data_IF_188647633924
#
_entry.id   IF_188647633924
#
_cell.length_a   1.000
_cell.length_b   1.000
_cell.length_c   1.000
_cell.angle_alpha   90.00
_cell.angle_beta   90.00
_cell.angle_gamma   90.00
#
_symmetry.space_group_name_H-M   'P 1'
#
loop_
_entity.id
_entity.type
_entity.pdbx_description
1 polymer ?
#
# COMPACT_ATOMS: atom_id res chain seq x y z
N UNK A 1 11.81 -9.13 -4.57
CA UNK A 1 10.52 -8.63 -5.64
C UNK A 1 9.47 -8.38 -5.24
N UNK A 2 8.76 -6.94 -5.56
CA UNK A 2 7.26 -6.57 -5.28
C UNK A 2 6.39 -7.06 -6.20
N UNK A 3 5.56 -7.79 -6.61
CA UNK A 3 4.97 -8.97 -7.70
C UNK A 3 3.65 -7.63 -8.08
N UNK A 4 3.29 -7.66 -9.19
CA UNK A 4 2.37 -6.56 -9.77
C UNK A 4 0.99 -7.22 -9.40
N UNK A 5 0.78 -7.94 -8.93
CA UNK A 5 -0.51 -8.55 -8.83
C UNK A 5 -1.48 -9.58 -7.74
N UNK A 6 -0.78 -8.86 -6.54
CA UNK A 6 -1.46 -9.27 -5.37
C UNK A 6 -1.57 -8.39 -4.14
N UNK A 7 -0.90 -7.01 -4.45
CA UNK A 7 -0.95 -5.80 -3.18
C UNK A 7 -1.93 -4.89 -3.02
N UNK A 8 -2.77 -4.48 -2.19
CA UNK A 8 -3.91 -4.29 -2.05
C UNK A 8 -3.60 -2.76 -1.51
N UNK A 9 -2.52 -2.77 -0.42
CA UNK A 9 -1.83 -2.06 0.36
C UNK A 9 -0.49 -2.46 0.78
N UNK A 10 0.49 -1.16 1.18
CA UNK A 10 1.60 -1.30 1.92
C UNK A 10 1.47 -0.64 2.96
N UNK A 11 2.15 -1.36 3.97
CA UNK A 11 2.83 -0.54 5.63
C UNK A 11 4.43 -0.32 5.38
N UNK A 12 5.05 0.81 5.48
CA UNK A 12 6.33 0.98 5.45
C UNK A 12 7.15 1.52 6.33
N UNK A 13 8.24 1.44 6.86
CA UNK A 13 9.09 1.79 7.74
C UNK A 13 9.51 2.65 6.84
N UNK A 14 10.47 3.95 7.28
CA UNK A 14 11.58 4.71 6.36
C UNK A 14 12.95 4.47 6.74
N UNK A 15 13.50 4.07 7.77
CA UNK A 15 14.61 3.18 7.83
C UNK A 15 14.63 1.46 7.95
N UNK A 16 15.26 1.23 7.30
CA UNK A 16 15.50 -0.27 7.64
C UNK A 16 17.08 -0.61 7.43
N UNK A 17 17.79 -2.09 8.13
CA UNK A 17 18.84 -2.16 8.20
C UNK A 17 19.71 -1.65 6.49
N UNK A 18 19.17 -2.11 6.12
CA UNK A 18 19.83 -1.77 4.66
C UNK A 18 19.84 -0.71 3.57
N UNK A 19 19.15 0.07 4.57
CA UNK A 19 19.10 1.50 4.39
C UNK A 19 17.54 2.28 4.06
N UNK A 20 17.65 3.48 3.63
CA UNK A 20 15.74 3.82 3.63
C UNK A 20 14.83 3.17 2.57
N UNK A 21 13.59 2.95 3.26
CA UNK A 21 12.56 2.08 2.23
C UNK A 21 12.32 2.97 0.81
N UNK A 22 12.59 4.25 0.80
CA UNK A 22 12.43 5.36 -0.60
C UNK A 22 12.38 4.11 -2.06
N UNK A 23 13.45 3.53 -1.70
CA UNK A 23 13.03 3.01 -3.69
C UNK A 23 12.03 1.98 -3.24
N UNK A 24 11.29 1.07 -2.43
CA UNK A 24 9.69 0.87 -2.57
C UNK A 24 8.85 1.68 -2.13
N UNK A 25 8.95 2.61 -1.84
CA UNK A 25 7.94 3.89 -2.21
C UNK A 25 7.80 4.10 -3.71
N UNK A 26 8.94 4.52 -4.36
CA UNK A 26 9.00 5.24 -5.53
C UNK A 26 8.13 3.76 -6.46
N UNK A 27 8.74 2.60 -5.83
CA UNK A 27 7.93 1.29 -6.69
C UNK A 27 6.29 1.27 -6.49
N UNK A 28 6.05 1.48 -5.01
CA UNK A 28 4.98 1.92 -5.17
C UNK A 28 4.04 2.80 -5.75
N UNK A 29 4.52 3.86 -5.68
CA UNK A 29 3.59 5.15 -6.32
C UNK A 29 3.40 5.07 -7.95
N UNK A 30 5.02 3.98 -8.22
CA UNK A 30 4.70 3.65 -9.95
C UNK A 30 3.49 3.20 -9.78
N UNK A 31 2.95 1.69 -9.04
CA UNK A 31 2.05 0.92 -9.61
C UNK A 31 0.76 1.64 -9.43
N UNK A 32 0.81 2.26 -8.93
CA UNK A 32 -0.50 3.09 -8.17
C UNK A 32 -1.13 2.03 -7.09
N UNK A 33 0.06 1.87 -6.51
CA UNK A 33 -0.58 0.99 -4.93
C UNK A 33 -0.16 1.78 -3.80
N UNK A 34 -1.52 1.94 -3.29
CA UNK A 34 -1.32 3.22 -1.66
C UNK A 34 -0.76 2.19 -0.83
N UNK A 35 0.11 3.38 -0.40
CA UNK A 35 0.77 3.17 1.13
C UNK A 35 0.98 4.09 2.09
N UNK A 36 1.15 3.64 3.54
CA UNK A 36 1.67 4.54 4.61
C UNK A 36 2.91 4.38 5.06
N UNK A 37 3.65 5.18 5.24
CA UNK A 37 4.39 5.12 6.37
C UNK A 37 4.42 4.98 7.94
N UNK A 38 5.09 3.96 8.61
CA UNK A 38 4.44 3.71 9.79
C UNK A 38 6.10 3.95 10.48
N UNK A 39 6.45 4.97 10.84
CA UNK A 39 7.96 5.24 11.24
C UNK A 39 7.96 6.45 12.35
N UNK A 40 8.73 6.52 13.18
CA UNK A 40 9.19 7.06 14.07
C UNK A 40 9.61 8.65 13.83
N UNK A 41 9.79 8.91 12.54
CA UNK A 41 10.40 9.83 11.94
C UNK A 41 9.11 11.43 11.66
N UNK A 42 9.17 12.35 11.67
CA UNK A 42 8.81 13.53 11.21
C UNK A 42 8.58 13.55 10.12
N UNK A 43 7.19 14.29 10.01
CA UNK A 43 7.23 14.80 8.24
C UNK A 43 8.48 15.38 7.70
N UNK A 44 9.08 16.48 8.43
CA UNK A 44 9.72 16.97 8.08
C UNK A 44 11.24 16.62 7.81
N UNK A 45 11.51 15.10 8.31
CA UNK A 45 12.83 14.28 8.08
C UNK A 45 12.35 13.23 6.95
N UNK A 46 11.18 13.50 6.56
CA UNK A 46 10.91 12.26 5.11
C UNK A 46 11.10 13.32 3.75
N UNK A 47 11.71 12.44 3.23
CA UNK A 47 11.92 13.50 1.69
C UNK A 47 11.09 14.02 1.22
N UNK A 48 10.96 14.84 0.68
CA UNK A 48 10.00 16.16 -0.03
C UNK A 48 8.71 15.27 -1.10
N UNK A 49 9.62 14.58 -1.71
CA UNK A 49 8.54 13.57 -2.88
C UNK A 49 7.58 12.60 -2.48
N UNK A 50 7.99 12.46 -1.03
CA UNK A 50 7.06 11.50 -0.17
C UNK A 50 5.63 12.33 1.13
N UNK A 51 5.87 13.91 0.68
CA UNK A 51 5.12 14.47 1.86
C UNK A 51 3.33 14.47 1.84
N UNK A 52 3.30 13.92 0.66
CA UNK A 52 1.91 13.57 -0.15
C UNK A 52 1.62 12.51 0.49
N UNK A 53 2.69 11.13 0.64
CA UNK A 53 1.54 9.86 1.46
C UNK A 53 2.11 10.26 3.19
N UNK A 54 0.30 9.67 3.67
CA UNK A 54 0.14 9.28 4.51
C UNK A 54 1.71 8.96 5.80
N UNK A 55 1.04 9.65 7.13
CA UNK A 55 2.27 8.79 8.00
C UNK A 55 1.26 8.58 9.00
N UNK A 56 2.08 7.15 9.74
CA UNK A 56 1.13 6.78 11.05
C UNK A 56 2.83 6.93 11.80
N UNK A 57 2.92 7.46 13.08
CA UNK A 57 3.83 8.17 14.25
C UNK A 57 3.64 6.82 14.74
N UNK A 58 5.23 6.11 15.23
CA UNK A 58 5.33 5.07 15.96
C UNK A 58 5.62 5.93 17.61
N UNK A 59 5.07 5.28 18.46
CA UNK A 59 4.64 3.84 18.42
C UNK A 59 2.99 3.48 18.33
N UNK A 60 2.23 3.10 18.12
CA UNK A 60 0.56 2.75 17.90
C UNK A 60 0.79 1.13 18.57
N UNK A 61 -0.31 1.34 19.01
CA UNK A 61 -1.62 -0.37 19.21
C UNK A 61 -1.78 -0.81 18.16
N UNK A 62 -1.50 -2.24 18.08
CA UNK A 62 -1.96 -2.99 16.96
C UNK A 62 -3.45 -3.13 16.40
N UNK A 63 -4.29 -2.94 17.73
CA UNK A 63 -5.59 -2.76 17.35
C UNK A 63 -5.36 -1.66 16.37
N UNK A 64 -5.42 -0.89 17.07
CA UNK A 64 -5.51 0.85 15.83
C UNK A 64 -4.54 0.53 14.59
N UNK A 65 -3.61 0.01 14.69
CA UNK A 65 -2.92 -0.19 13.20
C UNK A 65 -3.95 -1.20 12.05
N UNK A 66 -4.26 -2.07 12.88
CA UNK A 66 -5.62 -2.80 12.05
C UNK A 66 -6.69 -1.76 11.51
N UNK A 67 -7.11 -1.16 12.40
CA UNK A 67 -8.28 -0.76 12.43
C UNK A 67 -8.51 0.86 11.26
N UNK A 68 -7.26 1.74 11.47
CA UNK A 68 -6.52 2.32 10.34
C UNK A 68 -6.59 1.47 8.93
N UNK A 69 -5.87 0.76 8.55
CA UNK A 69 -5.61 -0.48 7.83
C UNK A 69 -6.94 -0.71 7.11
N UNK A 70 -7.71 -1.21 7.96
CA UNK A 70 -9.48 -1.51 7.82
C UNK A 70 -10.03 -0.50 6.78
N UNK A 71 -10.43 0.63 7.51
CA UNK A 71 -10.82 1.97 7.42
C UNK A 71 -10.11 2.13 5.67
N UNK A 72 -9.09 2.37 5.52
CA UNK A 72 -8.01 2.52 4.36
C UNK A 72 -8.76 1.46 3.28
N UNK A 73 -8.59 0.44 3.65
CA UNK A 73 -8.97 -0.59 2.25
C UNK A 73 -10.55 -0.40 1.83
N UNK A 74 -11.08 -0.37 3.34
CA UNK A 74 -12.63 0.25 2.91
C UNK A 74 -12.97 1.16 1.95
N UNK A 75 -12.48 2.64 2.10
CA UNK A 75 -11.99 3.30 1.07
C UNK A 75 -11.70 3.43 0.47
N UNK A 76 -10.83 2.38 -0.43
CA UNK A 76 -10.44 2.57 -1.58
C UNK A 76 -10.91 1.54 -2.29
N UNK A 77 -11.70 0.39 -1.84
CA UNK A 77 -12.98 -0.55 -2.27
C UNK A 77 -13.70 0.10 -2.72
N UNK A 78 -14.49 1.44 -2.14
CA UNK A 78 -15.25 2.42 -2.66
C UNK A 78 -14.93 3.11 -3.41
N UNK A 79 -13.64 2.91 -4.24
CA UNK A 79 -13.34 3.95 -5.02
C UNK A 79 -13.07 3.35 -6.69
N UNK A 80 -13.87 4.15 -7.85
CA UNK A 80 -14.57 3.27 -8.77
C UNK A 80 -12.97 2.82 -9.48
N UNK A 81 -12.16 3.27 -9.53
CA UNK A 81 -10.19 2.88 -9.62
C UNK A 81 -9.59 1.56 -9.02
N UNK A 82 -10.51 1.22 -7.76
CA UNK A 82 -9.80 0.02 -7.82
C UNK A 82 -10.11 -0.98 -7.35
N UNK A 83 -11.52 -0.94 -7.72
CA UNK A 83 -12.78 -1.66 -7.96
C UNK A 83 -12.61 -2.43 -9.38
N UNK A 84 -12.00 -1.65 -10.36
CA UNK A 84 -11.44 -2.92 -11.73
C UNK A 84 -10.51 -3.53 -11.54
N UNK A 85 -9.63 -3.73 -10.77
CA UNK A 85 -8.20 -4.64 -10.78
C UNK A 85 -9.12 -6.06 -9.85
N UNK A 86 -9.95 -5.80 -9.20
CA UNK A 86 -10.11 -6.66 -8.26
C UNK A 86 -11.01 -8.04 -9.44
N UNK A 87 -12.03 -7.34 -10.37
CA UNK A 87 -12.74 -8.01 -11.32
C UNK A 87 -12.26 -9.15 -12.58
N UNK A 88 -10.48 -8.45 -12.54
CA UNK A 88 -10.23 -9.41 -13.71
C UNK A 88 -9.55 -10.69 -13.21
N UNK A 89 -9.55 -11.67 -11.89
CA UNK A 89 -9.23 -12.65 -11.18
C UNK A 89 -10.54 -13.70 -11.22
N UNK A 90 -11.30 -13.77 -12.25
CA UNK A 90 -12.20 -14.89 -11.96
C UNK A 90 -12.78 -14.79 -13.06
N UNK A 91 -12.21 -14.60 -14.40
CA UNK A 91 -12.15 -15.05 -15.92
C UNK A 91 -11.40 -16.61 -16.14
N UNK A 92 -11.32 -17.15 -15.48
CA UNK A 92 -11.21 -18.35 -16.20
C UNK A 92 -12.38 -19.40 -16.70
N UNK A 93 -12.54 -19.60 -17.61
CA UNK A 93 -13.90 -19.43 -18.93
C UNK A 93 -13.54 -21.18 -18.92
N UNK A 94 -14.36 -21.98 -18.65
CA UNK A 94 -14.41 -23.64 -18.80
C UNK A 94 -14.57 -23.37 -20.62
N UNK A 95 -13.52 -24.09 -20.96
CA UNK A 95 -13.92 -24.68 -22.24
C UNK A 95 -14.23 -26.28 -22.19
N UNK A 96 -15.37 -26.28 -22.60
CA UNK A 96 -15.90 -27.81 -23.02
C UNK A 96 -15.47 -28.45 -24.72
N UNK A 97 -14.24 -29.43 -24.49
CA UNK A 97 -14.06 -29.50 -25.97
C UNK A 97 -14.95 -30.73 -26.33
N UNK A 98 -14.92 -30.30 -27.45
CA UNK A 98 -15.83 -31.60 -28.78
C UNK A 98 -14.99 -32.07 -28.88
#
# INVERSE_FOLDING_TARGET
MIDENSLDFALLNVELQDGASYPVAKRLKALGIPFVFFTSFEKSEIDLEFHDVPRLAKPQDSRFVADFVAGLLNSLAQSPAHSAKTKRSEHWRLNPSS
#
